data_IF_460028607164
#
_entry.id   IF_460028607164
#
_cell.length_a   1.000
_cell.length_b   1.000
_cell.length_c   1.000
_cell.angle_alpha   90.00
_cell.angle_beta   90.00
_cell.angle_gamma   90.00
#
_symmetry.space_group_name_H-M   'P 1'
#
loop_
_entity.id
_entity.type
_entity.pdbx_description
1 polymer ?
#
# COMPACT_ATOMS: atom_id res chain seq x y z
N UNK A 1 2.66 0.22 -15.52
CA UNK A 1 3.99 0.05 -15.18
C UNK A 1 3.89 -0.39 -13.75
N UNK A 2 4.92 -1.26 -13.07
CA UNK A 2 5.43 -1.94 -11.92
C UNK A 2 5.64 -0.96 -10.69
N UNK A 3 5.09 -0.34 -10.00
CA UNK A 3 5.15 0.53 -8.62
C UNK A 3 6.23 0.45 -7.45
N UNK A 4 5.90 -1.32 -7.34
CA UNK A 4 6.62 -1.41 -6.11
C UNK A 4 6.68 -2.52 -5.86
N UNK A 5 6.76 -3.20 -4.55
CA UNK A 5 7.07 -4.62 -3.88
C UNK A 5 6.31 -4.41 -3.04
N UNK A 6 5.20 -5.34 -2.41
CA UNK A 6 4.98 -5.52 -1.07
C UNK A 6 5.28 -5.97 0.04
N UNK A 7 6.51 -6.70 -0.11
CA UNK A 7 7.52 -7.06 0.73
C UNK A 7 8.83 -7.50 0.12
N UNK A 8 9.85 -7.58 1.21
CA UNK A 8 11.03 -7.69 1.12
C UNK A 8 11.85 -7.64 2.28
N UNK A 9 13.08 -8.38 2.05
CA UNK A 9 13.77 -8.67 3.45
C UNK A 9 14.67 -7.19 3.77
N UNK A 10 14.58 -6.13 3.01
CA UNK A 10 14.72 -4.81 2.77
C UNK A 10 14.33 -3.78 3.23
N UNK A 11 14.01 -2.59 4.22
CA UNK A 11 13.26 -1.65 4.23
C UNK A 11 12.43 -1.15 3.26
N UNK A 12 11.26 -1.32 2.98
CA UNK A 12 11.22 -0.91 1.55
C UNK A 12 10.58 0.36 1.45
N UNK A 13 10.12 0.72 3.48
CA UNK A 13 9.57 2.18 3.98
C UNK A 13 10.47 3.17 3.19
N UNK A 14 11.77 3.25 3.00
CA UNK A 14 13.26 3.92 3.23
C UNK A 14 13.30 4.13 1.48
N UNK A 15 12.14 3.98 0.38
CA UNK A 15 12.65 3.66 -1.09
C UNK A 15 11.50 4.59 -1.78
N UNK A 16 11.43 5.11 -2.40
CA UNK A 16 10.22 6.14 -2.82
C UNK A 16 9.61 5.59 -3.91
N UNK A 17 10.95 4.55 -4.87
CA UNK A 17 11.06 4.56 -5.86
C UNK A 17 11.83 2.95 -6.06
N UNK A 18 11.38 1.72 -7.24
CA UNK A 18 11.92 0.90 -7.23
C UNK A 18 13.37 0.90 -7.93
N UNK A 19 13.54 1.93 -9.13
CA UNK A 19 15.09 2.59 -9.19
C UNK A 19 16.02 2.93 -7.65
N UNK A 20 15.43 3.61 -6.69
CA UNK A 20 16.27 4.18 -5.52
C UNK A 20 16.51 2.72 -4.56
N UNK A 21 15.79 1.76 -4.78
CA UNK A 21 15.97 0.75 -4.40
C UNK A 21 16.51 -0.39 -4.62
N UNK A 22 16.95 -0.23 -5.99
CA UNK A 22 17.91 -1.35 -7.04
C UNK A 22 19.47 -0.58 -6.67
N UNK A 23 19.74 0.83 -7.14
CA UNK A 23 20.44 1.33 -6.68
C UNK A 23 21.40 1.44 -5.14
N UNK A 24 20.48 1.55 -4.71
CA UNK A 24 21.22 1.27 -3.03
C UNK A 24 21.08 -0.29 -2.62
N UNK A 25 20.60 -0.99 -2.71
CA UNK A 25 20.15 -2.34 -2.27
C UNK A 25 21.17 -3.51 -3.22
N UNK A 26 21.05 -3.24 -4.55
CA UNK A 26 21.73 -4.71 -5.24
C UNK A 26 22.56 -3.65 -6.39
N UNK A 27 23.25 -2.66 -6.41
CA UNK A 27 24.08 -2.08 -7.33
C UNK A 27 24.54 -2.92 -8.34
N UNK A 28 25.73 -3.91 -7.88
CA UNK A 28 25.87 -5.07 -8.86
C UNK A 28 25.08 -5.79 -8.97
N UNK A 29 23.93 -6.28 -9.51
CA UNK A 29 22.69 -6.48 -10.25
C UNK A 29 22.50 -5.52 -11.25
N UNK A 30 22.68 -4.47 -11.83
CA UNK A 30 22.77 -3.30 -12.29
C UNK A 30 23.89 -3.11 -12.88
N UNK A 31 24.96 -3.46 -12.66
CA UNK A 31 26.41 -2.76 -13.16
C UNK A 31 26.51 -3.32 -14.45
N UNK A 32 25.33 -3.38 -15.43
CA UNK A 32 25.61 -3.62 -16.38
C UNK A 32 24.10 -3.64 -17.12
N UNK A 33 24.11 -3.00 -17.82
CA UNK A 33 22.53 -2.66 -19.11
C UNK A 33 22.68 -3.30 -20.30
N UNK A 34 22.51 -4.28 -20.43
CA UNK A 34 22.25 -5.31 -20.94
C UNK A 34 21.13 -6.27 -21.70
N UNK A 35 21.04 -6.75 -22.74
CA UNK A 35 19.41 -8.12 -22.46
C UNK A 35 20.04 -8.93 -21.77
N UNK A 36 21.22 -9.42 -22.05
CA UNK A 36 21.65 -10.71 -21.32
C UNK A 36 21.75 -10.90 -19.64
N UNK A 37 22.57 -9.30 -19.47
CA UNK A 37 21.55 -8.73 -17.67
C UNK A 37 20.91 -9.13 -17.39
N UNK A 38 19.26 -8.44 -18.53
CA UNK A 38 18.01 -8.86 -18.02
C UNK A 38 17.29 -10.45 -17.64
N UNK A 39 17.97 -10.90 -18.96
CA UNK A 39 17.64 -12.27 -18.29
C UNK A 39 18.08 -13.29 -17.78
N UNK A 40 19.46 -13.06 -17.38
CA UNK A 40 20.07 -13.46 -16.09
C UNK A 40 19.24 -13.09 -14.70
N UNK A 41 18.81 -11.69 -14.70
CA UNK A 41 17.80 -11.31 -13.45
C UNK A 41 16.99 -12.14 -13.28
N UNK A 42 16.11 -12.47 -15.20
CA UNK A 42 14.90 -13.15 -14.65
C UNK A 42 14.79 -14.45 -14.44
N UNK A 43 15.96 -14.93 -14.67
CA UNK A 43 16.53 -16.40 -14.78
C UNK A 43 16.30 -16.73 -13.32
N UNK A 44 16.68 -15.97 -12.05
CA UNK A 44 16.35 -16.26 -10.86
C UNK A 44 15.05 -17.22 -10.32
N UNK A 45 15.68 -18.04 -9.84
CA UNK A 45 14.47 -19.15 -9.47
C UNK A 45 13.39 -18.31 -8.50
N UNK A 46 13.85 -17.71 -7.60
CA UNK A 46 13.11 -17.27 -6.52
C UNK A 46 12.10 -16.11 -6.96
N UNK A 47 12.21 -15.69 -8.16
CA UNK A 47 10.82 -14.91 -8.74
C UNK A 47 9.79 -15.84 -8.88
N UNK A 48 8.99 -15.92 -8.31
CA UNK A 48 8.27 -17.04 -8.37
C UNK A 48 6.84 -17.00 -9.11
N UNK A 49 6.52 -15.34 -9.50
CA UNK A 49 5.46 -15.17 -10.94
C UNK A 49 6.10 -15.80 -11.87
N UNK A 50 7.58 -15.92 -11.87
CA UNK A 50 7.92 -16.36 -13.16
C UNK A 50 8.06 -17.96 -13.47
N UNK A 51 8.26 -18.25 -12.14
CA UNK A 51 9.02 -19.84 -12.57
C UNK A 51 7.79 -20.63 -11.81
N UNK A 52 6.71 -20.17 -10.87
CA UNK A 52 6.17 -21.17 -10.57
C UNK A 52 4.56 -20.27 -10.17
N UNK A 53 4.22 -19.92 -11.91
CA UNK A 53 2.92 -18.83 -11.60
C UNK A 53 1.85 -19.79 -11.18
N UNK A 54 1.84 -21.10 -11.11
CA UNK A 54 0.52 -22.43 -10.99
C UNK A 54 0.06 -22.57 -9.30
N UNK A 55 1.87 -22.35 -8.66
CA UNK A 55 2.11 -22.79 -7.24
C UNK A 55 2.23 -21.68 -6.14
N UNK A 56 2.45 -20.50 -6.98
CA UNK A 56 3.11 -19.58 -6.24
C UNK A 56 1.76 -18.69 -5.91
N UNK A 57 2.13 -18.11 -4.29
CA UNK A 57 0.99 -17.22 -3.56
C UNK A 57 1.34 -15.46 -4.28
N UNK A 58 2.04 -15.68 -4.96
CA UNK A 58 2.86 -14.04 -5.88
C UNK A 58 1.61 -13.68 -6.33
N UNK A 59 1.42 -12.30 -6.36
CA UNK A 59 0.45 -12.18 -6.95
C UNK A 59 0.34 -10.73 -7.38
N UNK A 60 0.04 -9.49 -8.14
CA UNK A 60 -0.22 -8.69 -8.40
C UNK A 60 -1.41 -8.05 -7.81
N UNK A 61 -1.45 -6.69 -7.17
CA UNK A 61 -2.06 -5.73 -6.12
C UNK A 61 -2.17 -4.59 -7.07
N UNK A 62 -3.30 -4.05 -6.97
CA UNK A 62 -4.30 -2.70 -7.38
C UNK A 62 -5.10 -2.58 -5.51
N UNK A 63 -4.92 -1.13 -5.56
CA UNK A 63 -5.03 -0.53 -4.35
C UNK A 63 -6.09 0.39 -5.40
N UNK A 64 -7.48 0.16 -5.67
CA UNK A 64 -8.45 1.14 -5.76
C UNK A 64 -7.72 2.70 -6.63
N UNK A 65 -7.82 3.09 -5.04
CA UNK A 65 -7.36 4.59 -4.78
C UNK A 65 -6.19 4.94 -4.93
N UNK A 66 -5.41 4.05 -5.51
CA UNK A 66 -3.56 4.37 -6.08
C UNK A 66 -3.79 3.97 -7.62
N UNK A 67 -3.24 5.23 -8.30
CA UNK A 67 -2.96 4.65 -9.79
C UNK A 67 -1.44 3.98 -9.69
N UNK A 68 -1.46 2.65 -8.82
CA UNK A 68 -0.63 1.99 -8.85
C UNK A 68 -0.17 0.36 -8.85
N UNK A 69 0.23 0.24 -9.63
CA UNK A 69 0.65 -1.89 -9.43
C UNK A 69 2.02 -2.37 -8.95
N UNK A 70 1.66 -2.80 -7.67
CA UNK A 70 2.51 -3.27 -6.49
C UNK A 70 2.42 -5.05 -6.89
N UNK A 71 3.74 -5.73 -6.43
CA UNK A 71 3.50 -6.86 -6.89
C UNK A 71 3.79 -7.11 -5.14
N UNK A 72 2.91 -8.66 -4.87
CA UNK A 72 3.39 -9.12 -3.38
C UNK A 72 3.71 -10.22 -3.88
N UNK A 73 5.22 -10.71 -3.54
CA UNK A 73 5.85 -11.47 -3.47
C UNK A 73 6.41 -11.73 -2.51
N UNK A 74 7.06 -13.49 -2.24
CA UNK A 74 7.70 -14.14 -1.11
C UNK A 74 9.13 -14.36 -1.54
N UNK A 75 9.68 -14.12 -2.79
CA UNK A 75 10.95 -13.88 -2.87
C UNK A 75 11.75 -13.83 -4.06
N UNK A 76 12.98 -13.10 -4.19
CA UNK A 76 13.10 -12.73 -5.48
C UNK A 76 13.00 -11.31 -6.09
N UNK A 77 12.49 -10.73 -4.75
CA UNK A 77 12.50 -8.76 -5.14
C UNK A 77 13.42 -8.26 -5.42
N UNK A 78 14.93 -8.71 -5.26
CA UNK A 78 16.10 -7.59 -5.57
C UNK A 78 16.40 -8.37 -6.91
N UNK A 79 16.35 -9.58 -7.34
CA UNK A 79 16.30 -10.09 -8.87
C UNK A 79 15.12 -9.17 -10.00
N UNK A 80 14.05 -9.28 -9.55
CA UNK A 80 13.03 -9.13 -9.99
C UNK A 80 13.02 -7.00 -10.32
N UNK A 81 13.04 -6.50 -9.58
CA UNK A 81 13.64 -5.07 -9.10
C UNK A 81 14.82 -4.39 -10.23
N UNK A 82 15.56 -5.64 -10.03
CA UNK A 82 17.04 -5.88 -11.02
C UNK A 82 16.30 -5.08 -12.27
N UNK A 83 15.57 -6.68 -12.94
CA UNK A 83 15.18 -6.83 -14.09
C UNK A 83 13.84 -5.68 -14.69
N UNK A 84 13.59 -5.02 -13.80
CA UNK A 84 12.76 -3.86 -14.20
C UNK A 84 13.39 -2.78 -14.53
N UNK A 85 14.53 -2.60 -13.60
CA UNK A 85 15.25 -1.59 -13.98
C UNK A 85 16.08 -1.16 -14.97
N UNK A 86 16.82 -2.90 -15.28
CA UNK A 86 17.53 -2.84 -16.94
C UNK A 86 16.50 -3.01 -17.64
N UNK A 87 15.48 -3.34 -17.92
CA UNK A 87 14.71 -3.42 -19.02
C UNK A 87 13.69 -2.22 -19.18
N UNK A 88 13.45 -1.28 -18.28
CA UNK A 88 13.37 -0.04 -18.03
C UNK A 88 14.17 0.71 -18.85
N UNK A 89 15.83 0.84 -18.72
CA UNK A 89 16.84 1.88 -19.44
C UNK A 89 17.07 0.98 -20.79
N UNK A 90 16.40 0.05 -20.96
CA UNK A 90 16.60 -0.48 -22.73
C UNK A 90 15.88 -0.31 -23.21
N UNK A 91 14.34 -0.02 -22.74
CA UNK A 91 13.16 -0.04 -23.25
C UNK A 91 12.46 -1.57 -23.69
N UNK A 92 13.11 -2.28 -23.20
CA UNK A 92 12.48 -3.47 -23.23
C UNK A 92 11.34 -4.02 -22.45
N UNK A 93 9.97 -3.92 -23.00
CA UNK A 93 8.58 -4.50 -22.50
C UNK A 93 8.93 -6.12 -22.15
N UNK A 94 8.86 -6.42 -20.28
CA UNK A 94 8.84 -7.85 -20.14
C UNK A 94 7.40 -8.24 -19.67
N UNK A 95 6.93 -8.93 -20.08
CA UNK A 95 5.32 -9.51 -20.24
C UNK A 95 5.15 -10.58 -18.74
N UNK A 96 4.84 -10.04 -18.02
CA UNK A 96 3.93 -10.90 -16.57
C UNK A 96 2.50 -11.44 -16.81
N UNK A 97 2.43 -13.03 -16.66
CA UNK A 97 1.08 -13.13 -16.03
C UNK A 97 1.16 -14.05 -14.85
N UNK A 98 0.23 -13.19 -14.50
CA UNK A 98 -0.30 -13.83 -12.36
C UNK A 98 -1.19 -13.48 -12.29
N UNK A 99 -1.69 -13.58 -11.13
CA UNK A 99 -3.23 -13.45 -10.28
C UNK A 99 -3.07 -12.18 -9.88
N UNK A 100 -4.38 -10.88 -10.14
CA UNK A 100 -4.64 -9.70 -9.81
C UNK A 100 -5.41 -9.67 -8.65
N UNK A 101 -4.82 -8.91 -7.75
CA UNK A 101 -5.78 -8.78 -6.32
C UNK A 101 -6.55 -7.17 -6.41
N UNK A 102 -7.70 -6.84 -6.50
CA UNK A 102 -7.69 -5.91 -6.48
C UNK A 102 -8.71 -5.32 -5.14
N UNK A 103 -7.89 -4.61 -4.56
CA UNK A 103 -8.55 -3.84 -3.28
C UNK A 103 -9.32 -2.34 -3.55
N UNK A 104 -10.58 -2.21 -3.31
CA UNK A 104 -11.47 -1.32 -2.88
C UNK A 104 -12.40 -0.96 -2.19
N UNK A 105 -12.42 0.46 -1.83
CA UNK A 105 -13.30 0.42 -0.86
C UNK A 105 -14.72 0.85 -1.16
N UNK A 106 -15.66 0.10 -0.09
CA UNK A 106 -16.56 0.09 -0.16
C UNK A 106 -17.76 1.77 0.05
N UNK A 107 -17.87 2.17 -0.85
CA UNK A 107 -18.51 3.12 -0.11
C UNK A 107 -19.78 3.08 0.42
N UNK A 108 -20.52 2.63 0.22
CA UNK A 108 -21.90 2.75 1.26
C UNK A 108 -21.78 2.19 2.77
N UNK A 109 -20.73 1.18 3.04
CA UNK A 109 -20.15 1.15 3.97
C UNK A 109 -19.52 2.19 4.83
N UNK A 110 -18.57 2.87 4.37
CA UNK A 110 -18.05 3.99 4.67
C UNK A 110 -18.69 4.90 5.11
N UNK A 111 -19.80 5.43 4.11
CA UNK A 111 -20.82 6.51 4.57
C UNK A 111 -21.54 5.80 5.58
N UNK A 112 -21.92 5.20 5.80
CA UNK A 112 -22.47 4.33 7.15
C UNK A 112 -21.84 4.48 8.15
N UNK A 113 -20.54 4.00 8.34
CA UNK A 113 -18.86 4.33 9.51
C UNK A 113 -18.93 5.91 9.17
N UNK A 114 -19.08 6.86 8.49
CA UNK A 114 -18.42 8.48 8.62
C UNK A 114 -19.84 8.97 9.11
N UNK A 115 -20.86 8.93 9.38
CA UNK A 115 -22.41 9.05 9.98
C UNK A 115 -21.71 8.91 11.29
N UNK A 116 -21.61 7.75 11.99
CA UNK A 116 -21.88 7.27 13.16
C UNK A 116 -20.54 7.55 14.00
N UNK A 117 -19.45 7.30 13.33
CA UNK A 117 -18.06 7.61 13.72
C UNK A 117 -17.01 8.45 13.16
N UNK A 118 -15.71 8.69 14.18
CA UNK A 118 -14.64 9.12 13.22
C UNK A 118 -13.46 8.87 13.89
N UNK A 119 -12.25 8.41 13.40
CA UNK A 119 -11.22 7.69 13.12
C UNK A 119 -10.06 8.47 13.20
N UNK A 120 -9.10 8.74 13.84
CA UNK A 120 -7.91 9.57 13.81
C UNK A 120 -6.58 8.23 14.06
N UNK A 121 -5.57 8.78 13.87
CA UNK A 121 -4.19 7.79 13.26
C UNK A 121 -3.64 8.80 14.70
N UNK A 122 -2.99 8.31 16.08
CA UNK A 122 -1.71 9.12 16.61
C UNK A 122 -0.51 8.13 16.38
N UNK A 123 0.75 9.04 16.57
CA UNK A 123 1.67 8.81 16.72
C UNK A 123 1.71 8.09 18.17
N UNK A 124 2.72 7.23 18.11
CA UNK A 124 2.52 5.85 20.04
C UNK A 124 3.24 7.11 20.87
N UNK A 125 4.16 7.95 20.49
CA UNK A 125 4.68 8.74 21.27
C UNK A 125 3.88 10.06 21.97
N UNK A 126 2.63 10.43 21.52
CA UNK A 126 1.71 11.07 21.42
C UNK A 126 0.70 10.51 22.24
N UNK A 127 0.99 9.39 22.74
CA UNK A 127 -0.36 8.33 23.80
C UNK A 127 -0.73 8.68 24.91
N UNK A 128 0.13 8.73 25.81
CA UNK A 128 0.20 9.19 26.83
C UNK A 128 -0.50 10.93 27.37
N UNK A 129 -0.26 11.65 26.99
CA UNK A 129 -1.05 12.58 26.93
C UNK A 129 -2.68 12.74 26.39
N UNK A 130 -2.54 11.91 25.60
CA UNK A 130 -4.38 11.38 24.86
C UNK A 130 -4.86 10.64 25.60
N UNK A 131 -4.09 9.59 26.54
CA UNK A 131 -4.49 8.58 27.16
C UNK A 131 -5.50 9.35 28.73
N UNK A 132 -4.28 10.52 29.28
CA UNK A 132 -4.92 11.44 30.60
C UNK A 132 -5.80 12.23 30.27
N UNK A 133 -6.16 12.62 28.87
CA UNK A 133 -7.16 13.54 28.98
C UNK A 133 -8.63 12.72 28.59
N UNK A 134 -8.45 11.15 28.20
CA UNK A 134 -9.64 10.52 27.42
C UNK A 134 -9.89 9.75 29.32
N UNK A 135 -9.00 9.74 29.98
CA UNK A 135 -9.64 9.01 31.33
C UNK A 135 -10.43 10.58 32.26
N UNK A 136 -9.72 11.63 32.10
CA UNK A 136 -10.03 12.62 32.80
C UNK A 136 -11.77 13.30 32.08
N UNK A 137 -11.87 12.70 30.91
CA UNK A 137 -13.12 13.09 30.74
C UNK A 137 -14.17 12.25 30.55
N UNK A 138 -13.77 10.86 30.75
CA UNK A 138 -14.74 9.94 30.75
C UNK A 138 -15.54 9.52 29.14
N UNK A 139 -14.31 9.75 28.57
CA UNK A 139 -14.65 9.54 26.58
C UNK A 139 -14.43 8.15 26.47
N UNK A 140 -15.32 7.72 25.99
CA UNK A 140 -15.69 5.79 25.06
C UNK A 140 -15.30 6.36 24.00
N UNK A 141 -14.16 5.53 23.93
CA UNK A 141 -13.71 5.37 22.11
C UNK A 141 -13.41 3.46 22.28
N UNK A 142 -13.27 3.16 20.85
CA UNK A 142 -12.70 2.06 20.52
C UNK A 142 -11.13 2.56 19.97
N UNK A 143 -10.01 1.66 20.49
CA UNK A 143 -8.92 1.54 19.75
C UNK A 143 -8.47 0.36 18.92
N UNK A 144 -7.88 0.74 18.21
CA UNK A 144 -7.85 -1.05 17.04
C UNK A 144 -6.11 -1.02 17.02
N UNK A 145 -5.76 -2.04 17.96
CA UNK A 145 -4.32 -2.44 18.36
C UNK A 145 -3.61 -2.76 16.67
N UNK A 146 -2.79 -1.95 16.15
CA UNK A 146 -2.06 -2.30 14.79
C UNK A 146 -0.96 -3.19 15.21
N UNK A 147 -0.37 -3.64 14.37
CA UNK A 147 0.89 -4.48 14.56
C UNK A 147 1.89 -3.26 14.00
N UNK A 148 1.71 -2.25 14.00
CA UNK A 148 2.64 -1.01 13.63
C UNK A 148 2.97 -0.29 14.79
N UNK A 149 4.14 -0.52 15.26
CA UNK A 149 4.18 -0.53 16.62
C UNK A 149 4.71 1.23 16.91
N UNK A 150 4.31 1.67 15.73
CA UNK A 150 4.51 3.56 15.91
C UNK A 150 3.21 4.48 15.92
N UNK A 151 2.25 3.65 15.28
CA UNK A 151 0.89 3.83 15.48
C UNK A 151 -0.30 3.37 15.66
N UNK A 152 -1.35 4.24 16.39
CA UNK A 152 -2.53 3.74 16.80
C UNK A 152 -3.66 4.61 16.35
N UNK A 153 -5.00 3.45 15.79
CA UNK A 153 -6.09 4.03 15.68
C UNK A 153 -7.07 4.44 16.72
N UNK A 154 -8.05 5.50 16.57
CA UNK A 154 -8.77 5.41 17.60
C UNK A 154 -9.96 6.09 16.89
N UNK A 155 -11.27 5.13 17.17
CA UNK A 155 -12.43 5.40 16.74
C UNK A 155 -13.12 6.29 17.77
N UNK A 156 -13.76 7.60 17.77
CA UNK A 156 -15.11 8.15 18.53
C UNK A 156 -16.26 7.95 18.31
N UNK A 157 -17.36 7.84 18.50
CA UNK A 157 -18.76 7.97 18.19
C UNK A 157 -19.31 9.56 17.72
N UNK A 158 -19.82 9.85 16.89
CA UNK A 158 -20.11 11.36 16.67
C UNK A 158 -21.48 11.25 17.30
N UNK A 159 -21.13 11.43 19.00
CA UNK A 159 -22.23 11.89 20.09
C UNK A 159 -22.27 12.95 20.76
N UNK A 160 -22.93 13.67 21.71
CA UNK A 160 -22.75 15.02 21.77
C UNK A 160 -21.84 14.90 22.93
N UNK A 161 -21.83 13.79 23.81
CA UNK A 161 -20.80 13.33 24.32
C UNK A 161 -19.30 13.68 24.45
N UNK A 162 -19.08 13.05 23.15
CA UNK A 162 -17.71 13.02 22.72
C UNK A 162 -17.06 14.29 21.46
N UNK A 163 -18.24 15.48 21.26
CA UNK A 163 -18.22 16.16 20.44
C UNK A 163 -17.24 17.12 20.77
N UNK A 164 -17.14 17.94 21.98
CA UNK A 164 -15.89 18.52 22.35
C UNK A 164 -14.04 17.34 22.31
N UNK A 165 -13.99 16.04 22.31
CA UNK A 165 -12.93 15.69 22.17
C UNK A 165 -12.48 15.49 20.82
N UNK A 166 -13.62 15.21 20.04
CA UNK A 166 -13.26 15.34 18.38
C UNK A 166 -13.51 16.69 17.47
N UNK A 167 -13.69 17.78 18.14
CA UNK A 167 -13.01 19.24 17.92
C UNK A 167 -11.68 19.43 18.01
N UNK A 168 -10.93 18.85 19.37
CA UNK A 168 -9.98 19.02 19.71
C UNK A 168 -8.92 18.80 18.65
N UNK A 169 -9.02 17.00 18.57
CA UNK A 169 -8.67 15.96 17.55
C UNK A 169 -8.40 16.64 15.83
N UNK A 170 -9.69 17.20 15.69
CA UNK A 170 -9.43 17.89 15.12
C UNK A 170 -9.20 19.19 14.30
N UNK A 171 -8.63 19.54 15.30
CA UNK A 171 -7.28 20.78 15.21
C UNK A 171 -5.78 20.47 15.09
N UNK A 172 -5.91 19.02 15.84
CA UNK A 172 -4.69 18.85 15.64
C UNK A 172 -4.03 17.64 14.54
N UNK A 173 -4.70 16.42 14.42
CA UNK A 173 -4.73 15.55 13.62
C UNK A 173 -6.09 14.95 12.20
N UNK A 174 -5.41 15.42 10.84
CA UNK A 174 -6.15 14.86 10.23
C UNK A 174 -7.01 13.24 10.22
N UNK A 175 -8.15 13.84 10.02
CA UNK A 175 -8.94 12.36 10.53
C UNK A 175 -8.72 11.32 9.62
N UNK A 176 -9.21 10.07 9.78
CA UNK A 176 -8.94 8.78 8.88
C UNK A 176 -10.19 9.17 7.68
N UNK A 177 -11.38 9.31 8.10
CA UNK A 177 -12.41 9.77 7.74
C UNK A 177 -12.25 10.41 6.28
N UNK A 178 -11.23 11.54 6.49
CA UNK A 178 -11.09 12.97 5.37
C UNK A 178 -10.16 11.83 4.36
N UNK A 179 -9.18 10.59 5.06
CA UNK A 179 -8.66 10.16 3.77
C UNK A 179 -9.16 9.47 3.88
N UNK A 180 -9.97 8.24 4.08
CA UNK A 180 -10.84 7.16 3.59
C UNK A 180 -11.62 8.46 2.42
N UNK A 181 -12.59 9.21 2.50
CA UNK A 181 -13.12 10.10 1.34
C UNK A 181 -12.34 10.10 0.59
N UNK A 182 -11.16 11.00 0.33
CA UNK A 182 -10.67 11.05 -0.79
C UNK A 182 -10.15 10.07 -1.48
N UNK A 183 -9.62 9.00 -0.81
CA UNK A 183 -9.43 7.51 -2.01
C UNK A 183 -10.65 6.72 -2.55
N UNK A 184 -12.07 6.74 -1.64
CA UNK A 184 -13.19 6.73 -2.28
C UNK A 184 -13.26 7.74 -3.67
N UNK A 185 -13.10 8.87 -3.39
CA UNK A 185 -13.29 9.62 -4.84
C UNK A 185 -12.12 9.49 -5.57
N UNK A 186 -11.14 8.91 -5.56
CA UNK A 186 -9.62 8.88 -6.13
C UNK A 186 -10.07 7.38 -7.14
N UNK A 187 -10.24 6.36 -6.32
CA UNK A 187 -10.94 4.99 -7.00
C UNK A 187 -11.55 5.21 -8.32
N UNK A 188 -13.07 6.08 -8.08
CA UNK A 188 -13.65 6.01 -9.13
C UNK A 188 -13.41 6.34 -10.53
N UNK A 189 -11.93 7.07 -10.39
CA UNK A 189 -10.91 7.73 -11.75
C UNK A 189 -9.99 6.90 -11.78
N UNK A 190 -9.53 5.73 -11.17
CA UNK A 190 -8.10 5.06 -11.34
C UNK A 190 -8.48 4.24 -12.48
N UNK A 191 -7.46 5.30 -13.56
CA UNK A 191 -7.31 4.44 -15.07
C UNK A 191 -6.87 3.38 -15.06
N UNK A 192 -6.02 3.15 -14.26
CA UNK A 192 -5.17 1.42 -14.07
C UNK A 192 -6.14 0.24 -14.07
N UNK A 193 -6.96 0.76 -12.66
CA UNK A 193 -8.13 -0.31 -12.79
C UNK A 193 -8.95 -0.21 -14.03
N UNK A 194 -9.10 0.60 -14.47
CA UNK A 194 -10.55 0.55 -15.49
C UNK A 194 -9.34 0.14 -16.62
N UNK A 195 -8.30 0.18 -16.99
CA UNK A 195 -7.68 -0.23 -18.19
C UNK A 195 -7.48 -1.63 -18.14
N UNK A 196 -7.52 -1.87 -16.61
CA UNK A 196 -7.42 -3.77 -15.84
C UNK A 196 -8.97 -4.60 -16.67
N UNK A 197 -9.60 -4.09 -16.03
CA UNK A 197 -10.65 -4.79 -15.82
C UNK A 197 -11.58 -4.75 -17.53
N UNK A 198 -11.36 -3.59 -18.50
CA UNK A 198 -11.58 -3.32 -19.83
C UNK A 198 -10.75 -4.58 -20.83
N UNK A 199 -9.52 -4.64 -19.79
CA UNK A 199 -9.35 -5.63 -20.85
C UNK A 199 -9.62 -7.74 -20.60
N UNK A 200 -10.05 -7.60 -19.17
CA UNK A 200 -10.36 -8.70 -18.77
C UNK A 200 -12.19 -8.45 -18.92
N UNK A 201 -12.95 -7.80 -19.59
CA UNK A 201 -13.88 -8.25 -19.94
C UNK A 201 -14.75 -8.93 -21.19
N UNK A 202 -13.13 -9.00 -21.75
CA UNK A 202 -13.31 -10.01 -23.23
C UNK A 202 -13.02 -11.11 -23.15
N UNK A 203 -13.45 -11.61 -21.92
CA UNK A 203 -13.36 -13.34 -21.95
C UNK A 203 -14.31 -14.04 -21.51
#
# INVERSE_FOLDING_TARGET
MLSGFSNSKSPLQEFQTIEAFVEKQCPSYISEISAQRLEAMLAHREIRIIHSPNTSTDEFVVFAWLEKLFIANTGGSHHLAAAYYIAKRLNYPVSLIANLRCYVLNEHYFKIFDQHYVAFVLPRAELDDAFQYFEQSNIRFIKLVERHKELEIFFFARSTDNHKIISIFEEKYRSLNEMISWCVAKQAHNVVLQQILSKNSCL
#
